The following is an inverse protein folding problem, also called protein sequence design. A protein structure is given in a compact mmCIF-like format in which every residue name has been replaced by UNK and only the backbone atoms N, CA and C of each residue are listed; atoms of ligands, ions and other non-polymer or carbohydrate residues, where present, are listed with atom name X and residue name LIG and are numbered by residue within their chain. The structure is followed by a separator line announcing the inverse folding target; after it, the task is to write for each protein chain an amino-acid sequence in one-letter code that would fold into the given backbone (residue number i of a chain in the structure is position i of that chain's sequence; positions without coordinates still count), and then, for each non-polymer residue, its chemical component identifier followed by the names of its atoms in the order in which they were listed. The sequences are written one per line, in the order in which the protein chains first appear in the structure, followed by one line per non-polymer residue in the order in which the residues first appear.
data_IF_648438459417
#
_entry.id   IF_648438459417
#
_cell.length_a   1.000
_cell.length_b   1.000
_cell.length_c   1.000
_cell.angle_alpha   90.00
_cell.angle_beta   90.00
_cell.angle_gamma   90.00
#
_symmetry.space_group_name_H-M   'P 1'
#
loop_
_entity.id
_entity.type
_entity.pdbx_description
1 polymer ?
#
# COMPACT_ATOMS: atom_id res chain seq x y z
N UNK A 1 -10.44 -6.42 49.31
CA UNK A 1 -9.73 -5.70 48.46
C UNK A 1 -9.04 -6.18 47.22
N UNK A 2 -8.53 -7.34 47.31
CA UNK A 2 -8.29 -8.54 46.53
C UNK A 2 -9.03 -8.85 45.21
N UNK A 3 -9.89 -9.07 45.60
CA UNK A 3 -11.89 -9.77 44.79
C UNK A 3 -11.81 -8.82 43.35
N UNK A 4 -12.43 -7.31 44.03
CA UNK A 4 -12.63 -6.61 43.23
C UNK A 4 -11.47 -5.82 42.19
N UNK A 5 -10.16 -6.01 42.46
CA UNK A 5 -8.75 -6.21 41.26
C UNK A 5 -8.29 -7.25 40.18
N UNK A 6 -8.91 -8.86 40.92
CA UNK A 6 -8.92 -9.70 39.91
C UNK A 6 -10.25 -9.95 39.08
N UNK A 7 -11.18 -9.05 39.56
CA UNK A 7 -12.40 -8.81 38.81
C UNK A 7 -12.16 -8.22 37.34
N UNK A 8 -11.63 -6.77 37.87
CA UNK A 8 -11.20 -5.94 36.82
C UNK A 8 -10.38 -6.36 35.58
N UNK A 9 -9.03 -7.22 36.19
CA UNK A 9 -8.37 -7.40 35.21
C UNK A 9 -8.61 -8.57 34.74
N UNK A 10 -9.42 -9.60 34.92
CA UNK A 10 -10.21 -10.74 34.50
C UNK A 10 -11.24 -9.80 33.17
N UNK A 11 -11.96 -8.59 33.25
CA UNK A 11 -12.80 -8.24 32.50
C UNK A 11 -12.24 -7.63 31.27
N UNK A 12 -10.88 -6.81 31.89
CA UNK A 12 -9.84 -6.11 30.90
C UNK A 12 -9.37 -7.31 29.95
N UNK A 13 -8.92 -8.35 30.49
CA UNK A 13 -8.11 -9.70 29.24
C UNK A 13 -9.70 -10.16 28.74
N UNK A 14 -10.68 -10.71 28.87
CA UNK A 14 -12.32 -10.89 28.44
C UNK A 14 -12.18 -9.70 27.32
N UNK A 15 -12.57 -8.47 27.62
CA UNK A 15 -12.58 -7.92 26.90
C UNK A 15 -11.75 -7.38 25.87
N UNK A 16 -10.69 -7.31 25.89
CA UNK A 16 -9.46 -7.13 24.83
C UNK A 16 -9.63 -8.35 24.09
N UNK A 17 -9.51 -10.01 24.58
CA UNK A 17 -9.66 -10.94 23.71
C UNK A 17 -10.95 -10.90 22.74
N UNK A 18 -11.98 -10.02 23.37
CA UNK A 18 -13.29 -10.17 22.16
C UNK A 18 -13.25 -9.05 21.50
N UNK A 19 -12.32 -8.21 21.60
CA UNK A 19 -11.92 -6.69 20.60
C UNK A 19 -10.88 -7.53 19.46
N UNK A 20 -10.28 -8.78 20.01
CA UNK A 20 -9.23 -8.87 19.16
C UNK A 20 -10.08 -9.77 17.99
N UNK A 21 -11.27 -10.13 18.69
CA UNK A 21 -12.18 -10.83 16.97
C UNK A 21 -13.12 -10.33 16.81
N UNK A 22 -12.98 -8.94 17.38
CA UNK A 22 -14.44 -8.21 16.08
C UNK A 22 -14.03 -7.98 14.94
N UNK A 23 -14.36 -7.90 13.81
CA UNK A 23 -14.45 -7.70 12.45
C UNK A 23 -14.21 -5.70 12.39
N UNK A 24 -15.02 -5.18 13.25
CA UNK A 24 -15.00 -3.61 13.43
C UNK A 24 -13.67 -2.90 13.70
N UNK A 25 -12.67 -3.47 14.91
CA UNK A 25 -12.00 -3.60 15.06
C UNK A 25 -10.74 -2.94 14.01
N UNK A 26 -10.53 -4.23 12.58
CA UNK A 26 -9.64 -3.63 11.92
C UNK A 26 -9.76 -2.85 11.32
N UNK A 27 -11.38 -2.50 11.40
CA UNK A 27 -12.01 -1.39 10.37
C UNK A 27 -10.97 0.30 10.61
N UNK A 28 -11.28 0.08 12.47
CA UNK A 28 -10.72 1.50 12.96
C UNK A 28 -9.29 1.27 12.57
N UNK A 29 -8.48 -0.03 13.18
CA UNK A 29 -7.09 -0.07 13.03
C UNK A 29 -6.73 0.71 11.45
N UNK A 30 -7.20 0.24 10.72
CA UNK A 30 -7.00 0.87 9.07
C UNK A 30 -6.83 2.73 9.01
N UNK A 31 -8.24 2.93 10.21
CA UNK A 31 -8.01 4.27 9.78
C UNK A 31 -6.94 5.36 10.38
N UNK A 32 -6.16 4.43 11.85
CA UNK A 32 -5.05 4.98 12.41
C UNK A 32 -3.36 4.15 11.30
N UNK A 33 -3.69 3.12 10.57
CA UNK A 33 -2.79 3.52 9.94
C UNK A 33 -2.78 4.28 9.37
N UNK A 34 -4.10 4.51 7.89
CA UNK A 34 -3.89 5.48 6.51
C UNK A 34 -3.69 7.29 7.78
N UNK A 35 -3.70 7.43 8.53
CA UNK A 35 -3.31 8.36 9.62
C UNK A 35 -2.01 8.14 9.67
N UNK A 36 -1.28 6.92 10.35
CA UNK A 36 0.31 6.90 10.19
C UNK A 36 0.98 7.20 9.18
N UNK A 37 0.75 6.21 8.02
CA UNK A 37 1.36 6.52 6.72
C UNK A 37 1.61 8.05 5.94
N UNK A 38 0.30 8.64 6.46
CA UNK A 38 -0.16 9.96 5.90
C UNK A 38 1.25 10.76 6.43
N UNK A 39 1.43 10.86 7.78
CA UNK A 39 2.46 11.61 8.96
C UNK A 39 3.62 11.05 8.68
N UNK A 40 3.91 9.72 8.82
CA UNK A 40 5.35 8.91 8.65
C UNK A 40 5.96 9.74 7.19
N UNK A 41 7.63 9.78 7.86
CA UNK A 41 8.75 10.53 7.04
C UNK A 41 8.97 8.86 6.13
N UNK A 42 8.82 8.83 4.80
CA UNK A 42 9.55 7.86 4.13
C UNK A 42 11.03 7.59 4.01
N UNK A 43 11.96 6.55 4.11
CA UNK A 43 12.95 6.41 3.60
C UNK A 43 14.04 7.14 2.98
N UNK A 44 15.37 7.57 3.55
CA UNK A 44 16.31 8.55 3.05
C UNK A 44 17.13 8.10 1.80
N UNK A 45 16.44 6.43 1.09
CA UNK A 45 17.49 5.88 0.23
C UNK A 45 15.90 5.75 -1.18
N UNK A 46 16.16 6.71 -2.34
CA UNK A 46 15.66 6.68 -3.73
C UNK A 46 15.30 5.21 -4.18
N UNK A 47 14.10 4.79 -4.70
CA UNK A 47 13.52 4.08 -5.35
C UNK A 47 14.47 4.46 -6.63
N UNK A 48 15.26 2.85 -7.27
CA UNK A 48 15.15 2.92 -8.64
C UNK A 48 14.42 2.99 -10.03
N UNK A 49 13.46 3.67 -9.69
CA UNK A 49 12.31 4.24 -10.01
C UNK A 49 12.21 5.56 -10.96
N UNK A 50 11.55 5.67 -12.14
CA UNK A 50 11.51 7.07 -12.80
C UNK A 50 10.19 7.19 -13.19
N UNK A 51 9.36 8.00 -13.11
CA UNK A 51 7.94 8.07 -13.37
C UNK A 51 8.18 9.05 -14.49
N UNK A 52 7.47 9.15 -15.61
CA UNK A 52 7.24 10.16 -16.98
C UNK A 52 5.95 10.17 -17.19
N UNK A 53 5.35 10.71 -17.04
CA UNK A 53 3.85 11.93 -17.36
C UNK A 53 3.58 11.63 -18.84
N UNK A 54 2.73 11.09 -19.27
CA UNK A 54 2.76 10.91 -20.87
C UNK A 54 1.10 11.21 -20.81
N UNK A 55 1.11 12.65 -21.78
CA UNK A 55 -0.08 13.20 -22.41
C UNK A 55 -0.83 14.61 -21.56
N UNK A 56 -1.93 15.29 -21.97
CA UNK A 56 -2.52 16.43 -21.20
C UNK A 56 -2.91 16.09 -19.94
N UNK A 57 -2.96 17.09 -18.75
CA UNK A 57 -2.88 17.30 -17.49
C UNK A 57 -4.83 17.30 -17.56
N UNK A 58 -5.36 16.51 -17.20
CA UNK A 58 -7.09 16.41 -17.26
C UNK A 58 -7.36 17.89 -16.61
N UNK A 59 -8.02 18.53 -17.50
CA UNK A 59 -8.64 19.60 -17.20
C UNK A 59 -9.84 19.18 -15.88
N UNK A 60 -9.36 20.35 -14.72
CA UNK A 60 -10.83 19.71 -13.53
C UNK A 60 -11.56 19.98 -14.03
N UNK A 61 -13.55 19.38 -13.63
CA UNK A 61 -14.18 19.43 -14.21
C UNK A 61 -15.12 20.44 -13.44
N UNK A 62 -15.34 21.57 -13.84
CA UNK A 62 -15.91 22.63 -13.38
C UNK A 62 -16.94 22.13 -12.31
N UNK A 63 -17.19 22.88 -10.65
CA UNK A 63 -17.91 22.47 -9.88
C UNK A 63 -18.92 22.65 -10.28
N UNK A 64 -19.82 21.63 -10.23
CA UNK A 64 -21.48 21.62 -10.91
C UNK A 64 -21.55 20.92 -11.73
N UNK A 65 -21.04 20.82 -12.86
CA UNK A 65 -21.47 20.15 -13.98
C UNK A 65 -21.52 18.87 -13.69
N UNK A 66 -22.91 17.57 -13.62
CA UNK A 66 -22.99 16.08 -14.10
C UNK A 66 -22.75 15.58 -15.27
N UNK A 67 -21.47 15.54 -14.90
CA UNK A 67 -20.79 14.33 -15.72
C UNK A 67 -21.75 13.25 -16.54
N UNK A 68 -21.82 13.73 -17.67
CA UNK A 68 -22.66 12.36 -18.09
C UNK A 68 -21.88 11.10 -18.51
N UNK A 69 -22.33 9.77 -18.39
CA UNK A 69 -22.19 8.75 -18.10
C UNK A 69 -21.48 8.49 -19.28
N UNK A 70 -21.79 9.35 -20.58
CA UNK A 70 -21.21 8.97 -21.90
C UNK A 70 -19.96 9.69 -22.07
N UNK A 71 -19.94 10.99 -21.45
CA UNK A 71 -18.51 11.78 -21.18
C UNK A 71 -17.62 11.23 -20.70
N UNK A 72 -18.12 10.76 -19.35
CA UNK A 72 -16.89 9.35 -18.57
C UNK A 72 -16.05 8.43 -19.39
N UNK A 73 -17.05 8.00 -20.30
CA UNK A 73 -17.20 6.69 -21.40
C UNK A 73 -16.00 7.19 -22.62
N UNK A 74 -16.41 8.58 -23.03
CA UNK A 74 -15.47 9.30 -23.81
C UNK A 74 -14.24 9.62 -23.26
N UNK A 75 -14.46 10.10 -22.34
CA UNK A 75 -13.19 10.77 -21.25
C UNK A 75 -11.88 9.68 -20.87
N UNK A 76 -12.77 8.05 -21.11
CA UNK A 76 -12.44 6.98 -21.08
C UNK A 76 -11.68 6.52 -22.70
N UNK A 77 -11.75 7.13 -23.39
CA UNK A 77 -11.51 6.44 -24.56
C UNK A 77 -11.20 7.98 -25.64
N UNK A 78 -10.62 9.43 -25.30
CA UNK A 78 -10.30 10.31 -26.20
C UNK A 78 -9.55 11.60 -25.15
N UNK A 79 -8.92 10.96 -24.07
CA UNK A 79 -8.24 12.08 -23.64
C UNK A 79 -6.73 11.50 -23.57
N UNK A 80 -5.66 11.48 -24.29
CA UNK A 80 -4.50 11.51 -24.79
C UNK A 80 -3.14 10.50 -24.18
N UNK A 81 -3.74 8.71 -25.51
CA UNK A 81 -2.26 8.61 -25.10
C UNK A 81 -2.18 8.21 -26.69
N UNK A 82 -1.70 9.24 -27.83
CA UNK A 82 -1.21 9.19 -28.82
C UNK A 82 -0.29 8.33 -29.33
N UNK A 83 -0.30 7.29 -30.18
CA UNK A 83 1.18 6.22 -30.52
C UNK A 83 2.10 7.25 -30.68
N UNK A 84 2.29 8.02 -31.02
CA UNK A 84 2.90 9.22 -31.38
C UNK A 84 4.07 9.75 -30.22
N UNK A 85 3.26 10.09 -29.22
CA UNK A 85 3.69 10.68 -27.44
C UNK A 85 4.21 9.45 -27.14
N UNK A 86 3.60 8.09 -27.53
CA UNK A 86 4.21 6.84 -26.89
C UNK A 86 5.26 6.42 -27.36
N UNK A 87 5.86 7.05 -28.65
CA UNK A 87 6.89 6.28 -29.80
C UNK A 87 8.05 7.37 -29.42
N UNK A 88 7.45 8.77 -29.17
CA UNK A 88 8.23 9.75 -28.48
C UNK A 88 9.01 9.79 -27.29
N UNK A 89 8.31 9.26 -26.27
CA UNK A 89 8.44 8.66 -25.07
C UNK A 89 9.56 7.94 -24.91
N UNK A 90 9.29 6.71 -25.73
CA UNK A 90 10.28 5.34 -26.15
C UNK A 90 11.73 5.81 -26.23
N UNK A 91 11.60 6.64 -27.25
CA UNK A 91 13.14 7.13 -27.92
C UNK A 91 13.87 8.10 -27.52
N UNK A 92 13.29 8.65 -26.51
CA UNK A 92 13.64 9.51 -25.14
C UNK A 92 14.24 8.88 -23.68
N UNK A 93 13.12 8.14 -23.73
CA UNK A 93 14.00 6.55 -22.37
C UNK A 93 14.28 6.27 -22.70
N UNK A 94 14.89 5.27 -24.33
CA UNK A 94 15.86 4.66 -24.65
C UNK A 94 17.55 5.03 -24.51
N UNK A 95 17.69 6.23 -25.15
CA UNK A 95 18.87 7.27 -24.73
C UNK A 95 19.25 7.35 -23.39
N UNK A 96 18.62 6.60 -22.57
CA UNK A 96 19.44 6.43 -21.16
C UNK A 96 19.28 5.12 -20.76
N UNK A 97 19.22 3.81 -21.57
CA UNK A 97 19.53 2.86 -21.35
C UNK A 97 18.77 2.07 -20.16
N UNK A 98 17.51 2.01 -20.23
CA UNK A 98 16.59 1.41 -19.14
C UNK A 98 16.74 0.54 -18.92
N UNK A 99 16.59 -0.54 -17.70
CA UNK A 99 16.19 -2.06 -17.50
C UNK A 99 14.64 -2.82 -18.24
N UNK A 100 13.73 -1.55 -17.65
CA UNK A 100 12.53 -2.28 -18.18
C UNK A 100 12.05 -1.08 -18.29
N UNK A 101 11.11 -0.69 -19.49
CA UNK A 101 9.96 0.09 -19.67
C UNK A 101 8.96 -0.56 -19.79
N UNK A 102 7.97 0.30 -18.72
CA UNK A 102 6.41 0.07 -18.38
C UNK A 102 5.41 1.16 -18.71
N UNK A 103 4.40 0.61 -19.26
CA UNK A 103 3.08 1.46 -19.69
C UNK A 103 2.15 1.21 -18.51
N UNK A 104 1.71 2.18 -17.75
CA UNK A 104 0.50 2.04 -16.80
C UNK A 104 -0.42 2.67 -17.75
N UNK A 105 -0.93 3.06 -18.37
CA UNK A 105 -1.96 3.24 -19.74
C UNK A 105 -2.11 1.64 -20.25
N UNK A 106 -3.57 1.47 -20.59
CA UNK A 106 -3.82 0.13 -21.69
C UNK A 106 -3.55 0.79 -23.29
N UNK A 107 -2.60 0.82 -23.31
CA UNK A 107 -2.29 1.39 -25.17
C UNK A 107 -3.07 0.31 -26.23
N UNK A 108 -4.57 1.00 -26.28
CA UNK A 108 -5.09 0.62 -27.57
C UNK A 108 -5.79 1.67 -28.48
N UNK A 109 -5.35 1.52 -29.85
CA UNK A 109 -5.55 2.97 -30.49
C UNK A 109 -6.73 2.71 -31.45
N UNK A 110 -7.30 3.47 -32.11
CA UNK A 110 -8.16 3.58 -33.41
C UNK A 110 -7.55 3.37 -34.24
N UNK A 111 -8.35 2.33 -35.23
CA UNK A 111 -7.70 1.67 -36.56
C UNK A 111 -7.12 3.35 -37.70
N UNK A 112 -7.33 4.29 -37.65
CA UNK A 112 -7.30 5.50 -38.39
C UNK A 112 -5.94 6.15 -37.58
N UNK A 113 -5.21 5.13 -36.52
CA UNK A 113 -3.43 5.91 -36.07
C UNK A 113 -2.52 4.53 -36.23
N UNK A 114 -2.98 3.95 -37.52
CA UNK A 114 -2.05 2.34 -37.48
C UNK A 114 -0.56 2.94 -38.30
N UNK A 115 -0.87 3.71 -39.09
CA UNK A 115 0.64 4.56 -39.54
C UNK A 115 1.41 5.21 -38.44
N UNK A 116 0.96 5.88 -37.32
CA UNK A 116 1.05 6.04 -36.12
C UNK A 116 1.80 5.07 -35.30
N UNK A 117 1.13 3.65 -35.24
CA UNK A 117 1.43 2.74 -34.22
C UNK A 117 2.39 2.18 -34.91
N UNK A 118 2.97 1.64 -36.16
CA UNK A 118 4.57 1.41 -36.84
C UNK A 118 5.29 2.03 -36.10
N UNK A 119 5.44 3.31 -36.27
CA UNK A 119 6.52 4.32 -35.58
C UNK A 119 7.06 3.64 -33.55
N UNK A 120 5.70 3.57 -33.07
CA UNK A 120 5.66 2.73 -32.09
C UNK A 120 6.20 1.88 -31.52
N UNK A 121 5.87 1.18 -32.32
CA UNK A 121 6.00 -0.82 -32.72
C UNK A 121 7.82 -0.17 -33.13
N UNK A 122 8.43 0.14 -34.08
CA UNK A 122 9.83 0.01 -34.39
C UNK A 122 10.75 0.04 -32.91
N UNK A 123 10.08 1.38 -32.52
CA UNK A 123 10.81 1.93 -31.08
C UNK A 123 10.34 0.86 -29.97
N UNK A 124 9.42 0.36 -29.93
CA UNK A 124 9.36 -0.71 -28.44
C UNK A 124 10.01 -2.12 -29.08
N UNK A 125 10.48 -2.65 -30.07
CA UNK A 125 10.99 -3.58 -30.14
C UNK A 125 12.64 -3.70 -29.72
N UNK A 126 13.02 -2.29 -29.89
CA UNK A 126 14.69 -2.02 -29.50
C UNK A 126 14.41 -1.86 -27.87
N UNK A 127 13.44 -1.59 -26.50
CA UNK A 127 13.42 -1.54 -25.20
C UNK A 127 13.61 -3.03 -25.55
N UNK A 128 14.78 -3.36 -24.22
CA UNK A 128 15.02 -4.51 -23.46
C UNK A 128 14.22 -5.43 -22.91
N UNK A 129 13.27 -4.73 -22.07
CA UNK A 129 12.03 -5.37 -21.18
C UNK A 129 10.79 -3.87 -21.58
N UNK A 130 9.71 -4.68 -22.33
CA UNK A 130 8.66 -3.76 -22.32
C UNK A 130 7.34 -4.17 -21.23
N UNK A 131 6.75 -3.55 -20.43
CA UNK A 131 5.57 -3.82 -19.64
C UNK A 131 4.43 -3.25 -19.80
N UNK A 132 3.30 -3.34 -20.58
CA UNK A 132 1.84 -2.97 -21.06
C UNK A 132 1.11 -3.67 -19.97
N UNK A 133 0.37 -2.15 -19.52
CA UNK A 133 -1.05 -2.45 -18.94
C UNK A 133 -2.10 -3.29 -19.88
N UNK A 134 -2.74 -3.56 -19.07
CA UNK A 134 -4.14 -4.63 -18.89
C UNK A 134 -4.92 -4.50 -18.00
N UNK A 135 -5.92 -4.85 -17.96
CA UNK A 135 -7.24 -5.04 -17.09
C UNK A 135 -7.73 -6.05 -17.74
N UNK A 136 -8.14 -7.20 -15.84
CA UNK A 136 -9.04 -8.44 -16.18
C UNK A 136 -10.18 -7.38 -15.76
N UNK A 137 -11.44 -8.83 -16.23
CA UNK A 137 -13.05 -8.35 -15.75
C UNK A 137 -13.50 -9.83 -15.25
N UNK A 138 -14.34 -9.69 -14.42
CA UNK A 138 -14.85 -10.71 -13.59
C UNK A 138 -16.01 -11.21 -14.75
N UNK A 139 -16.97 -10.49 -16.05
CA UNK A 139 -17.29 -10.86 -16.85
C UNK A 139 -17.19 -11.15 -18.16
N UNK A 140 -16.74 -11.84 -18.48
CA UNK A 140 -15.83 -12.37 -20.07
C UNK A 140 -16.90 -12.38 -21.33
N UNK A 141 -16.54 -11.44 -22.18
CA UNK A 141 -16.78 -11.80 -23.41
C UNK A 141 -16.90 -13.68 -23.90
N UNK A 142 -17.59 -14.41 -24.28
CA UNK A 142 -17.59 -15.17 -24.63
C UNK A 142 -17.30 -15.39 -25.80
N UNK A 143 -17.11 -14.75 -26.63
CA UNK A 143 -16.36 -14.83 -28.04
C UNK A 143 -14.88 -14.38 -28.17
N UNK A 144 -14.35 -13.72 -26.87
CA UNK A 144 -13.04 -13.32 -26.58
C UNK A 144 -12.03 -14.55 -26.67
N UNK A 145 -10.80 -14.24 -27.29
CA UNK A 145 -9.88 -15.52 -27.09
C UNK A 145 -9.36 -15.50 -25.91
N UNK A 146 -8.92 -16.70 -25.53
CA UNK A 146 -8.57 -17.05 -24.15
C UNK A 146 -7.08 -16.95 -24.45
N UNK A 147 -5.92 -15.59 -23.81
CA UNK A 147 -4.65 -15.26 -23.63
C UNK A 147 -4.54 -16.11 -22.45
N UNK A 148 -3.48 -17.27 -22.82
CA UNK A 148 -2.66 -17.54 -21.91
C UNK A 148 -1.88 -16.83 -20.91
N UNK A 149 -2.06 -16.27 -19.86
CA UNK A 149 -1.34 -15.45 -18.92
C UNK A 149 -0.31 -16.31 -18.08
N UNK A 150 1.46 -15.95 -18.31
CA UNK A 150 1.51 -16.78 -17.68
C UNK A 150 2.00 -17.03 -15.70
N UNK A 151 1.20 -17.64 -14.86
CA UNK A 151 0.68 -18.26 -13.64
C UNK A 151 2.23 -18.39 -13.21
N UNK A 152 1.98 -18.76 -11.68
CA UNK A 152 2.85 -19.10 -10.92
C UNK A 152 2.71 -20.51 -10.54
N UNK A 153 3.55 -21.40 -10.50
CA UNK A 153 3.86 -22.84 -10.67
C UNK A 153 4.04 -23.22 -9.22
N UNK A 154 4.42 -22.09 -8.23
CA UNK A 154 4.84 -22.58 -7.10
C UNK A 154 4.09 -22.24 -5.57
N UNK A 155 2.73 -22.07 -5.64
CA UNK A 155 1.80 -21.61 -4.77
C UNK A 155 1.32 -22.63 -3.77
N UNK A 156 1.18 -22.14 -2.44
CA UNK A 156 0.86 -22.89 -1.12
C UNK A 156 0.01 -21.92 -0.70
N UNK A 157 -0.98 -22.40 0.05
CA UNK A 157 -2.10 -21.48 1.00
C UNK A 157 -3.43 -21.29 0.22
N UNK A 158 -4.32 -21.14 0.87
CA UNK A 158 -5.45 -20.89 0.55
C UNK A 158 -5.87 -19.91 -0.65
N UNK A 159 -6.34 -20.58 -1.76
CA UNK A 159 -6.41 -19.49 -2.94
C UNK A 159 -7.76 -18.38 -3.15
N UNK A 160 -8.81 -19.30 -2.21
CA UNK A 160 -10.48 -18.85 -2.14
C UNK A 160 -10.32 -17.44 -1.89
N UNK A 161 -9.09 -16.74 -1.38
CA UNK A 161 -9.68 -15.41 -0.47
C UNK A 161 -8.97 -14.40 -1.44
N UNK A 162 -8.05 -14.84 -2.82
CA UNK A 162 -7.70 -14.04 -3.37
C UNK A 162 -8.56 -13.42 -4.62
N UNK A 163 -8.21 -12.22 -5.05
CA UNK A 163 -9.56 -11.72 -5.96
C UNK A 163 -9.45 -12.49 -7.59
N UNK A 164 -10.76 -12.88 -7.95
CA UNK A 164 -10.80 -13.55 -8.69
C UNK A 164 -11.52 -12.98 -10.06
N UNK A 165 -10.71 -13.17 -11.38
CA UNK A 165 -11.34 -13.06 -12.67
C UNK A 165 -11.69 -13.82 -13.15
N UNK A 166 -12.26 -14.06 -14.41
CA UNK A 166 -12.43 -15.18 -15.93
C UNK A 166 -11.76 -14.51 -17.19
N UNK A 167 -12.28 -12.98 -16.94
CA UNK A 167 -11.47 -12.71 -18.57
C UNK A 167 -10.75 -11.17 -18.52
N UNK A 168 -10.47 -11.30 -19.79
CA UNK A 168 -9.54 -10.13 -19.79
C UNK A 168 -10.58 -9.13 -20.53
N UNK A 169 -10.91 -7.98 -19.84
CA UNK A 169 -11.49 -6.70 -20.18
C UNK A 169 -10.53 -5.54 -21.19
N UNK A 170 -9.52 -4.94 -20.81
CA UNK A 170 -9.15 -3.90 -21.32
C UNK A 170 -7.64 -4.26 -21.81
N UNK A 171 -6.70 -4.73 -22.88
CA UNK A 171 -5.76 -4.74 -23.30
C UNK A 171 -5.32 -3.96 -24.66
N UNK A 172 -3.75 -4.27 -24.92
CA UNK A 172 -3.45 -3.97 -25.86
C UNK A 172 -3.41 -4.33 -27.42
N UNK A 173 -3.51 -3.84 -28.31
CA UNK A 173 -3.78 -4.52 -29.57
C UNK A 173 -2.85 -5.81 -29.70
N UNK A 174 -3.17 -6.07 -30.57
CA UNK A 174 -2.35 -7.65 -30.59
C UNK A 174 -0.94 -7.35 -31.23
N UNK A 175 -0.36 -6.66 -32.00
CA UNK A 175 0.98 -6.57 -32.76
C UNK A 175 1.84 -6.23 -31.74
N UNK A 176 0.91 -4.84 -30.58
CA UNK A 176 1.83 -4.33 -29.14
C UNK A 176 1.76 -5.81 -28.31
N UNK A 177 1.02 -6.30 -28.26
CA UNK A 177 1.06 -7.18 -27.34
C UNK A 177 2.17 -8.56 -27.38
N UNK A 178 2.46 -8.61 -28.64
CA UNK A 178 3.58 -9.71 -29.20
C UNK A 178 5.28 -9.23 -29.08
N UNK A 179 5.14 -7.75 -28.51
CA UNK A 179 6.62 -7.76 -28.15
C UNK A 179 6.75 -7.09 -26.87
N UNK A 180 5.71 -7.10 -25.77
CA UNK A 180 5.68 -6.46 -24.84
C UNK A 180 5.52 -7.76 -24.16
N UNK A 181 5.69 -7.93 -22.42
CA UNK A 181 4.57 -9.02 -21.26
C UNK A 181 3.54 -7.82 -20.87
N UNK A 182 2.48 -8.38 -20.45
CA UNK A 182 1.29 -7.71 -20.29
C UNK A 182 1.55 -7.62 -18.39
N UNK A 183 0.58 -6.98 -17.83
CA UNK A 183 0.80 -6.77 -16.53
C UNK A 183 -1.04 -5.53 -16.26
N UNK A 184 -0.92 -6.56 -15.53
CA UNK A 184 -2.78 -5.95 -14.60
C UNK A 184 -2.43 -5.57 -13.69
N UNK A 185 -3.83 -4.14 -14.04
CA UNK A 185 -3.75 -2.91 -13.81
C UNK A 185 -4.89 -2.95 -12.32
N UNK A 186 -5.80 -3.89 -11.92
CA UNK A 186 -6.68 -4.25 -11.69
C UNK A 186 -6.81 -3.86 -10.13
N UNK A 187 -7.54 -2.55 -9.48
CA UNK A 187 -7.35 -2.03 -8.18
C UNK A 187 -9.19 -2.27 -7.57
N UNK A 188 -9.51 -3.24 -6.76
CA UNK A 188 -10.79 -3.75 -6.47
C UNK A 188 -11.37 -2.33 -5.42
N UNK A 189 -12.28 -1.92 -5.91
CA UNK A 189 -12.74 -0.41 -4.80
C UNK A 189 -12.96 -0.92 -3.61
N UNK A 190 -12.98 -2.65 -2.74
CA UNK A 190 -13.10 -2.88 -1.58
C UNK A 190 -12.29 -3.03 -0.83
N UNK A 191 -11.11 -2.94 -1.63
CA UNK A 191 -9.70 -3.07 -0.53
C UNK A 191 -8.55 -1.71 -0.59
N UNK A 192 -9.56 -0.75 -0.16
CA UNK A 192 -9.13 0.80 0.00
C UNK A 192 -7.75 1.16 -0.13
N UNK A 193 -8.25 1.46 -1.93
CA UNK A 193 -7.32 1.91 -3.24
C UNK A 193 -5.80 2.53 -2.87
N UNK A 194 -5.86 3.51 -1.60
CA UNK A 194 -4.45 4.27 -1.16
C UNK A 194 -3.06 3.18 -0.18
N UNK A 195 -4.25 2.12 0.87
CA UNK A 195 -2.94 1.35 1.28
C UNK A 195 -2.64 -0.27 1.13
N UNK A 196 -3.71 -0.88 0.53
CA UNK A 196 -3.94 -2.16 0.22
C UNK A 196 -4.04 -2.46 -1.10
N UNK A 197 -2.83 -2.77 -1.46
CA UNK A 197 -2.25 -2.93 -3.32
C UNK A 197 -2.09 -4.25 -2.92
N UNK A 198 -3.19 -5.08 -4.08
CA UNK A 198 -2.96 -6.36 -4.83
C UNK A 198 -1.63 -6.63 -5.41
N UNK A 199 -1.15 -7.72 -5.43
CA UNK A 199 -0.04 -7.94 -5.89
C UNK A 199 0.10 -9.43 -6.66
N UNK A 200 -0.93 -9.82 -5.92
CA UNK A 200 -1.78 -11.49 -6.99
C UNK A 200 -2.84 -11.36 -7.25
N UNK A 201 -3.43 -11.99 -8.51
CA UNK A 201 -5.31 -12.09 -9.09
C UNK A 201 -4.83 -13.48 -9.04
N UNK A 202 -6.10 -14.28 -8.92
CA UNK A 202 -6.45 -15.31 -9.39
C UNK A 202 -7.16 -14.90 -10.80
N UNK A 203 -6.89 -15.62 -11.49
CA UNK A 203 -7.26 -15.66 -13.12
C UNK A 203 -7.30 -17.24 -13.43
N UNK A 204 -8.88 -17.76 -13.90
CA UNK A 204 -9.31 -19.63 -14.24
C UNK A 204 -8.22 -20.53 -13.00
N UNK A 205 -8.35 -20.38 -11.80
CA UNK A 205 -7.98 -20.50 -10.74
C UNK A 205 -6.38 -20.86 -10.59
N UNK A 206 -5.75 -20.17 -11.85
CA UNK A 206 -4.20 -20.20 -11.75
C UNK A 206 -3.80 -18.61 -11.41
N UNK A 207 -2.64 -18.61 -10.28
CA UNK A 207 -2.30 -17.37 -9.74
C UNK A 207 -1.46 -16.51 -10.90
N UNK A 208 -1.77 -14.97 -11.13
CA UNK A 208 -0.92 -14.43 -11.74
C UNK A 208 -0.25 -13.24 -11.16
N UNK A 209 0.65 -12.63 -11.20
CA UNK A 209 1.26 -11.35 -11.25
C UNK A 209 0.34 -10.14 -11.24
N UNK A 210 0.08 -9.23 -10.45
CA UNK A 210 0.01 -7.71 -10.78
C UNK A 210 0.18 -7.06 -11.21
N UNK A 211 0.27 -5.56 -12.19
CA UNK A 211 1.45 -4.78 -13.02
C UNK A 211 2.58 -4.38 -12.38
N UNK A 212 2.78 -4.22 -10.77
CA UNK A 212 3.88 -3.83 -10.12
C UNK A 212 4.89 -4.67 -9.19
N UNK A 213 3.92 -5.96 -9.55
CA UNK A 213 4.79 -7.12 -9.15
C UNK A 213 5.55 -7.52 -10.24
N UNK A 214 4.88 -7.45 -12.20
CA UNK A 214 5.39 -8.10 -13.31
C UNK A 214 6.78 -6.90 -13.21
N UNK A 215 6.48 -5.92 -12.98
CA UNK A 215 7.93 -4.62 -13.61
C UNK A 215 8.61 -5.15 -12.42
N UNK A 216 8.55 -5.59 -11.47
CA UNK A 216 9.43 -5.86 -10.27
C UNK A 216 10.15 -6.73 -10.74
N UNK A 217 9.50 -7.85 -11.07
CA UNK A 217 10.29 -9.46 -11.61
C UNK A 217 10.84 -9.34 -13.15
N UNK A 218 10.22 -8.10 -14.33
CA UNK A 218 11.26 -8.37 -15.04
C UNK A 218 12.37 -7.60 -14.69
N UNK A 219 12.26 -6.05 -13.98
CA UNK A 219 13.67 -5.76 -13.15
C UNK A 219 14.63 -6.63 -12.82
N UNK A 220 14.39 -7.28 -12.00
CA UNK A 220 14.90 -8.68 -11.12
C UNK A 220 15.82 -9.63 -12.25
N UNK A 221 14.83 -9.52 -13.19
CA UNK A 221 15.14 -10.93 -14.42
C UNK A 221 14.95 -12.08 -13.73
N UNK A 222 13.38 -12.52 -12.65
CA UNK A 222 13.17 -13.28 -11.87
C UNK A 222 12.12 -13.54 -12.82
N UNK A 223 11.85 -15.26 -13.47
CA UNK A 223 11.18 -15.84 -13.77
C UNK A 223 9.86 -16.35 -12.96
N UNK A 224 8.60 -16.22 -13.21
CA UNK A 224 7.31 -17.16 -12.17
C UNK A 224 7.78 -17.96 -11.44
N UNK A 225 8.67 -18.80 -12.66
CA UNK A 225 9.16 -20.75 -12.06
C UNK A 225 9.74 -20.32 -10.34
N UNK A 226 10.46 -18.97 -10.53
CA UNK A 226 11.48 -18.97 -9.53
C UNK A 226 10.98 -18.24 -8.18
N UNK A 227 9.68 -18.34 -8.40
CA UNK A 227 8.79 -17.66 -7.24
C UNK A 227 8.15 -18.27 -6.82
N UNK A 228 8.52 -18.15 -4.89
CA UNK A 228 7.48 -19.15 -4.13
C UNK A 228 6.45 -18.85 -3.58
N UNK A 229 5.37 -19.38 -3.72
CA UNK A 229 3.96 -17.79 -2.90
C UNK A 229 3.26 -18.61 -2.12
N UNK A 230 3.57 -18.20 -0.34
CA UNK A 230 2.92 -18.62 0.81
C UNK A 230 1.64 -17.92 1.09
N UNK A 231 0.47 -18.01 0.46
CA UNK A 231 -0.80 -16.97 0.65
C UNK A 231 -0.92 -16.81 2.20
N UNK A 232 -0.83 -15.64 1.87
CA UNK A 232 -1.48 -14.89 3.60
C UNK A 232 -0.03 -14.82 4.23
N UNK A 233 1.23 -15.05 3.92
CA UNK A 233 2.59 -15.12 4.66
C UNK A 233 3.59 -14.34 3.68
N UNK A 234 4.12 -14.78 2.86
CA UNK A 234 5.12 -13.86 1.63
C UNK A 234 5.21 -14.35 0.27
N UNK A 235 5.63 -13.40 -0.68
CA UNK A 235 6.08 -14.07 -2.42
C UNK A 235 7.54 -13.99 -1.42
N UNK A 236 7.98 -15.28 -1.72
CA UNK A 236 9.17 -15.36 -2.05
C UNK A 236 10.41 -15.21 -3.31
N UNK A 237 11.01 -14.53 -3.31
CA UNK A 237 11.75 -13.93 -4.42
C UNK A 237 13.22 -14.52 -4.28
N UNK A 238 13.85 -14.49 -5.16
CA UNK A 238 15.69 -15.37 -4.92
C UNK A 238 16.36 -14.41 -3.63
N UNK A 239 16.19 -12.70 -4.11
CA UNK A 239 17.25 -11.95 -2.65
C UNK A 239 15.95 -11.50 -2.00
N UNK A 240 14.78 -11.35 -2.19
CA UNK A 240 13.74 -10.67 -1.35
C UNK A 240 12.56 -11.63 -0.80
N UNK A 241 12.15 -10.60 0.36
CA UNK A 241 10.59 -11.30 0.72
C UNK A 241 9.64 -10.52 0.78
N UNK A 242 8.50 -10.62 -0.39
CA UNK A 242 7.41 -9.35 0.59
C UNK A 242 6.13 -9.61 0.74
N UNK A 243 6.50 -9.45 2.33
CA UNK A 243 4.84 -9.96 3.17
C UNK A 243 3.25 -9.25 2.53
N UNK A 244 2.75 -10.48 2.28
CA UNK A 244 1.38 -10.84 1.49
C UNK A 244 0.06 -11.18 2.63
N UNK A 245 -0.79 -10.57 2.52
CA UNK A 245 -2.28 -11.30 3.13
C UNK A 245 -2.79 -12.05 2.35
N UNK A 246 -4.19 -12.42 3.39
CA UNK A 246 -4.50 -13.77 2.22
C UNK A 246 -5.15 -13.45 1.69
N UNK A 247 -5.41 -12.02 1.06
CA UNK A 247 -6.21 -11.29 -0.16
C UNK A 247 -5.32 -11.27 -0.92
N UNK A 248 -3.70 -11.20 -0.62
CA UNK A 248 -2.82 -11.29 -1.89
C UNK A 248 -2.50 -9.80 -2.10
N UNK A 249 -2.79 -9.06 -1.27
CA UNK A 249 -2.38 -7.60 -1.29
C UNK A 249 -1.13 -7.45 -0.42
N UNK A 250 -0.74 -6.20 -0.33
CA UNK A 250 0.52 -5.84 0.20
C UNK A 250 -0.16 -4.23 1.22
N UNK A 251 0.63 -4.45 2.07
CA UNK A 251 0.31 -2.82 2.80
C UNK A 251 1.61 -2.03 1.95
N UNK A 252 1.20 -0.85 1.34
CA UNK A 252 2.60 -0.05 0.89
C UNK A 252 2.08 1.84 1.21
N UNK A 253 3.08 2.43 1.43
CA UNK A 253 3.54 3.77 1.88
C UNK A 253 3.29 4.49 0.65
N UNK A 254 1.73 4.79 0.33
CA UNK A 254 1.00 5.80 -0.87
C UNK A 254 2.41 6.68 -0.98
N UNK A 255 3.03 7.45 0.23
CA UNK A 255 4.07 8.49 -0.34
C UNK A 255 5.32 7.68 -0.36
N UNK A 256 5.64 6.48 -1.31
CA UNK A 256 6.83 5.61 -1.92
C UNK A 256 6.75 6.76 -2.97
N UNK A 257 5.99 6.70 -3.55
CA UNK A 257 6.37 6.96 -5.12
C UNK A 257 6.74 8.38 -5.15
N UNK A 258 6.05 9.51 -4.07
CA UNK A 258 6.68 10.89 -4.15
C UNK A 258 8.25 10.69 -4.05
N UNK A 259 8.75 9.75 -3.85
CA UNK A 259 10.40 10.01 -3.90
C UNK A 259 11.76 9.43 -5.02
N UNK A 260 9.92 8.85 -6.06
CA UNK A 260 10.29 8.69 -7.17
C UNK A 260 11.06 9.56 -8.20
N UNK A 261 11.75 9.83 -9.17
CA UNK A 261 11.87 10.76 -10.33
C UNK A 261 10.73 11.06 -10.73
N UNK A 262 9.92 12.44 -11.17
CA UNK A 262 8.91 12.99 -11.70
C UNK A 262 9.39 13.10 -13.02
N UNK A 263 9.41 12.92 -14.15
CA UNK A 263 9.63 13.93 -15.23
C UNK A 263 8.46 14.42 -16.28
N UNK A 264 7.74 15.14 -16.71
CA UNK A 264 7.08 15.73 -18.26
C UNK A 264 7.35 14.90 -18.99
N UNK A 265 6.80 14.46 -20.00
CA UNK A 265 7.49 13.62 -21.74
C UNK A 265 8.72 15.28 -22.21
N UNK A 266 7.44 16.17 -21.85
CA UNK A 266 8.32 17.48 -22.68
C UNK A 266 9.89 17.47 -21.53
N UNK A 267 10.55 17.54 -20.78
CA UNK A 267 11.55 17.35 -19.53
C UNK A 267 12.24 16.62 -20.24
N UNK A 268 11.81 15.08 -20.77
CA UNK A 268 12.62 13.66 -21.08
C UNK A 268 13.12 13.67 -22.23
N UNK A 269 12.28 14.52 -23.08
CA UNK A 269 12.65 14.62 -24.61
C UNK A 269 13.91 15.97 -24.50
N UNK A 270 13.34 17.05 -23.69
CA UNK A 270 14.88 17.91 -23.88
C UNK A 270 15.61 17.42 -23.05
N UNK A 271 15.80 16.48 -21.85
CA UNK A 271 16.80 15.38 -21.57
C UNK A 271 17.63 15.17 -22.61
N UNK A 272 16.76 14.28 -23.44
CA UNK A 272 17.53 13.17 -24.01
C UNK A 272 18.08 14.14 -25.52
N UNK A 273 17.55 15.31 -25.92
CA UNK A 273 18.24 16.33 -26.96
C UNK A 273 19.31 16.86 -26.36
N UNK A 274 19.53 16.89 -25.20
CA UNK A 274 20.94 17.36 -24.26
C UNK A 274 21.78 16.47 -24.59
N UNK A 275 21.58 15.08 -24.10
CA UNK A 275 22.17 14.26 -24.12
C UNK A 275 23.01 13.94 -25.48
N UNK A 276 22.27 13.73 -26.71
CA UNK A 276 22.47 13.80 -28.09
C UNK A 276 23.46 14.72 -28.18
N UNK A 277 23.27 16.01 -27.96
CA UNK A 277 24.55 17.14 -28.47
C UNK A 277 25.61 17.06 -27.29
N UNK A 278 25.79 16.40 -26.75
CA UNK A 278 27.17 15.94 -25.79
C UNK A 278 26.90 16.67 -24.45
N UNK A 279 25.75 17.24 -24.04
CA UNK A 279 25.66 18.00 -22.86
C UNK A 279 26.02 17.36 -21.59
N UNK A 280 26.53 17.21 -20.55
CA UNK A 280 26.03 16.36 -19.52
C UNK A 280 24.76 16.77 -18.60
N UNK A 281 23.57 15.78 -18.68
CA UNK A 281 22.28 16.05 -18.37
C UNK A 281 22.51 15.54 -16.67
N UNK A 282 23.35 16.72 -15.78
CA UNK A 282 23.63 16.06 -14.38
C UNK A 282 22.58 15.11 -13.60
N UNK A 283 21.13 15.38 -13.94
CA UNK A 283 20.39 14.35 -13.39
C UNK A 283 19.68 13.25 -13.74
N UNK A 284 20.32 12.29 -14.88
CA UNK A 284 19.83 11.38 -15.64
C UNK A 284 20.72 10.37 -16.20
N UNK A 285 22.14 10.64 -15.75
CA UNK A 285 22.91 9.30 -15.98
C UNK A 285 22.56 8.16 -15.08
N UNK A 286 21.80 8.27 -14.20
CA UNK A 286 21.33 6.99 -12.95
C UNK A 286 20.00 6.39 -13.60
N UNK A 287 19.28 6.78 -14.91
CA UNK A 287 18.62 6.60 -15.17
C UNK A 287 18.71 5.20 -15.59
N UNK A 288 19.62 4.76 -15.71
CA UNK A 288 20.97 3.51 -16.68
C UNK A 288 19.89 2.12 -15.52
N UNK A 289 19.34 1.08 -15.94
CA UNK A 289 19.00 0.11 -15.67
C UNK A 289 17.76 -0.08 -14.41
N UNK A 290 17.51 1.23 -14.45
CA UNK A 290 16.15 1.57 -14.03
C UNK A 290 14.82 1.10 -14.71
N UNK A 291 13.58 1.37 -13.62
CA UNK A 291 12.43 0.90 -14.23
C UNK A 291 12.17 2.01 -14.74
N UNK A 292 11.44 2.57 -15.90
CA UNK A 292 10.58 3.94 -16.35
C UNK A 292 9.44 3.13 -16.45
N UNK A 293 8.61 4.18 -15.82
CA UNK A 293 6.64 4.16 -15.80
C UNK A 293 6.41 5.06 -16.32
N UNK A 294 5.79 4.63 -17.73
CA UNK A 294 5.12 5.85 -18.51
C UNK A 294 3.53 5.94 -17.67
N UNK A 295 3.18 6.77 -17.32
CA UNK A 295 1.78 6.59 -17.10
C UNK A 295 1.29 8.19 -17.17
N UNK A 296 -0.47 8.02 -16.97
CA UNK A 296 -1.17 9.68 -17.69
C UNK A 296 -0.66 10.60 -16.16
N UNK A 297 -0.83 11.68 -16.44
CA UNK A 297 -0.77 12.81 -15.25
C UNK A 297 -2.11 12.61 -14.62
N UNK A 298 -2.03 12.41 -13.23
CA UNK A 298 -2.95 11.87 -12.43
C UNK A 298 -3.82 13.12 -12.19
N UNK A 299 -5.05 13.00 -11.85
CA UNK A 299 -6.09 14.73 -11.50
C UNK A 299 -5.51 14.99 -10.19
N UNK A 300 -5.18 15.84 -9.71
CA UNK A 300 -4.86 16.13 -8.51
C UNK A 300 -6.07 16.17 -7.56
N UNK A 301 -7.00 15.47 -7.81
CA UNK A 301 -7.96 14.77 -6.78
C UNK A 301 -7.86 13.23 -6.69
N UNK A 302 -7.40 12.70 -7.82
CA UNK A 302 -7.23 11.07 -7.98
C UNK A 302 -6.56 10.83 -6.76
N UNK A 303 -6.19 8.90 -6.41
CA UNK A 303 -6.04 8.48 -5.66
C UNK A 303 -4.00 8.63 -5.76
N UNK A 304 -3.42 8.25 -4.75
CA UNK A 304 -2.12 8.19 -4.72
C UNK A 304 -1.61 7.12 -5.60
N UNK A 305 -0.48 7.85 -6.02
CA UNK A 305 0.72 6.61 -7.14
C UNK A 305 0.72 5.37 -6.87
N UNK A 306 -0.66 4.40 -6.79
CA UNK A 306 -0.14 3.57 -6.19
C UNK A 306 0.34 2.03 -6.70
N UNK A 307 0.55 2.46 -7.65
CA UNK A 307 1.57 1.36 -8.67
C UNK A 307 3.34 1.75 -8.65
N UNK A 308 3.06 3.33 -8.97
CA UNK A 308 4.72 3.50 -8.76
C UNK A 308 5.23 3.50 -6.80
N UNK A 309 4.46 3.79 -6.14
CA UNK A 309 4.38 3.47 -4.94
C UNK A 309 4.85 1.39 -4.25
N UNK A 310 4.35 0.98 -5.23
CA UNK A 310 4.35 -0.25 -5.00
C UNK A 310 5.58 -0.77 -5.67
N UNK A 311 6.01 -0.69 -6.94
CA UNK A 311 6.84 -0.67 -7.76
C UNK A 311 8.32 -0.37 -6.44
N UNK A 312 8.04 1.20 -6.10
CA UNK A 312 9.12 1.44 -5.39
C UNK A 312 9.25 0.75 -3.93
N UNK A 313 8.71 0.57 -3.38
CA UNK A 313 8.45 -0.31 -2.64
C UNK A 313 8.98 -1.57 -2.75
N UNK A 314 8.47 -2.47 -3.65
CA UNK A 314 9.09 -3.72 -3.64
C UNK A 314 10.96 -3.24 -4.34
N UNK A 315 11.44 -2.44 -4.67
CA UNK A 315 12.37 -2.05 -5.39
C UNK A 315 13.42 -1.83 -3.82
N UNK A 316 12.96 -0.84 -2.87
CA UNK A 316 13.15 -0.63 -2.03
C UNK A 316 13.31 -1.81 -0.47
N UNK A 317 12.74 -2.71 -0.85
CA UNK A 317 12.06 -3.74 0.26
C UNK A 317 11.18 -2.75 1.68
N UNK A 318 10.28 -1.85 1.49
CA UNK A 318 9.82 -1.07 2.65
C UNK A 318 8.35 -1.37 2.69
N UNK A 319 8.09 -2.98 2.68
CA UNK A 319 6.66 -3.26 3.12
C UNK A 319 6.30 -2.51 4.57
N UNK A 320 5.46 -2.03 5.08
CA UNK A 320 4.39 -2.04 6.16
C UNK A 320 4.26 -3.37 6.59
N UNK A 321 4.82 -3.95 7.69
CA UNK A 321 4.08 -5.04 8.57
C UNK A 321 3.79 -5.13 9.93
N UNK A 322 2.31 -5.54 9.56
CA UNK A 322 1.79 -5.62 10.92
C UNK A 322 3.15 -6.39 12.42
N UNK A 323 3.01 -5.92 13.81
CA UNK A 323 3.61 -6.53 14.49
C UNK A 323 3.00 -7.63 14.84
N UNK A 324 4.00 -8.72 15.26
CA UNK A 324 3.41 -10.19 15.56
C UNK A 324 1.93 -10.06 16.74
N UNK A 325 1.02 -10.56 16.31
CA UNK A 325 0.01 -10.97 17.46
C UNK A 325 0.35 -11.04 19.28
N UNK A 326 1.43 -11.53 18.97
CA UNK A 326 2.05 -11.39 20.60
C UNK A 326 2.06 -10.41 20.89
N UNK A 327 2.13 -9.04 20.66
CA UNK A 327 2.83 -7.66 20.77
C UNK A 327 1.34 -7.61 21.61
N UNK A 328 0.12 -7.87 20.90
CA UNK A 328 -1.15 -7.39 21.14
C UNK A 328 -1.44 -8.11 23.03
N UNK A 329 -1.15 -9.50 22.73
CA UNK A 329 -1.56 -10.19 23.89
C UNK A 329 -0.56 -9.79 25.39
N UNK A 330 0.73 -9.29 24.66
CA UNK A 330 1.94 -8.74 25.78
C UNK A 330 0.98 -7.34 26.39
N UNK A 331 0.54 -6.88 25.18
CA UNK A 331 0.26 -4.75 25.92
C UNK A 331 -1.13 -5.21 26.46
N UNK A 332 -1.84 -6.01 26.42
CA UNK A 332 -2.70 -6.55 26.97
C UNK A 332 -2.75 -6.46 28.63
N UNK A 333 -1.54 -7.63 28.56
CA UNK A 333 -1.27 -7.81 29.81
C UNK A 333 -0.58 -6.79 30.86
N UNK A 334 0.22 -5.84 30.45
CA UNK A 334 0.87 -4.86 30.56
C UNK A 334 -0.43 -3.99 31.34
N UNK A 335 -1.21 -3.62 30.49
CA UNK A 335 -2.67 -2.62 30.58
C UNK A 335 -3.48 -3.33 31.90
N UNK A 336 -3.60 -4.34 31.85
CA UNK A 336 -3.96 -4.96 32.76
C UNK A 336 -3.36 -5.35 34.19
N UNK A 337 -1.95 -5.48 34.10
CA UNK A 337 -1.25 -5.41 35.54
C UNK A 337 -1.07 -3.67 36.12
N UNK A 338 -1.44 -2.92 34.73
CA UNK A 338 -1.16 -1.29 35.23
C UNK A 338 -2.52 -1.02 36.34
N UNK A 339 -3.60 -1.35 36.17
CA UNK A 339 -5.12 -1.24 36.55
C UNK A 339 -4.84 -1.36 37.63
N UNK A 340 -4.00 -2.10 38.49
CA UNK A 340 -4.00 -2.22 40.13
C UNK A 340 -3.71 -0.81 40.22
N UNK A 341 -2.55 -0.28 40.10
CA UNK A 341 -2.09 1.07 41.04
C UNK A 341 -2.67 2.68 40.55
N UNK A 342 -2.89 2.22 39.50
CA UNK A 342 -4.06 3.73 39.04
C UNK A 342 -5.35 3.54 39.82
N UNK A 343 -5.72 3.08 40.63
CA UNK A 343 -6.78 3.73 41.46
C UNK A 343 -6.52 4.23 42.57
N UNK A 344 -5.33 4.28 42.84
CA UNK A 344 -3.90 5.33 44.23
C UNK A 344 -4.29 6.69 43.84
N UNK A 345 -4.47 7.13 42.36
CA UNK A 345 -4.36 8.35 41.63
C UNK A 345 -5.40 9.35 41.59
N UNK A 346 -5.63 10.56 41.90
CA UNK A 346 -6.72 11.53 41.74
C UNK A 346 -7.00 11.37 40.04
N UNK A 347 -8.34 11.59 40.02
CA UNK A 347 -9.12 11.12 38.95
C UNK A 347 -8.52 12.18 37.91
N UNK A 348 -7.98 13.46 37.62
CA UNK A 348 -7.42 14.57 37.32
C UNK A 348 -6.06 13.83 36.36
N UNK A 349 -5.60 13.65 37.95
CA UNK A 349 -3.84 13.00 37.01
C UNK A 349 -4.07 12.18 36.39
N UNK A 350 -4.98 10.81 36.26
CA UNK A 350 -5.00 9.92 35.48
C UNK A 350 -5.60 10.19 33.99
N UNK A 351 -6.37 10.99 33.78
CA UNK A 351 -7.05 11.41 32.88
C UNK A 351 -5.84 12.39 31.81
N UNK A 352 -4.68 13.12 32.60
CA UNK A 352 -3.84 13.82 32.20
C UNK A 352 -2.77 12.37 31.89
N UNK A 353 -2.49 12.00 32.76
CA UNK A 353 -1.78 10.80 32.46
C UNK A 353 -1.81 9.72 31.28
N UNK A 354 -3.34 9.23 31.09
CA UNK A 354 -3.89 8.74 29.84
C UNK A 354 -3.39 9.78 28.29
N UNK A 355 -3.86 10.93 28.73
CA UNK A 355 -3.43 11.76 27.27
C UNK A 355 -1.88 11.91 27.30
N UNK A 356 -0.71 11.75 27.86
CA UNK A 356 0.41 11.83 28.10
C UNK A 356 0.27 10.74 27.00
N UNK A 357 0.38 9.64 27.90
CA UNK A 357 0.29 7.55 27.01
C UNK A 357 -0.08 8.00 25.71
N UNK A 358 -1.20 8.55 25.58
CA UNK A 358 -1.70 8.01 24.06
C UNK A 358 -0.60 9.32 23.08
N UNK A 359 -0.50 10.20 23.52
CA UNK A 359 0.00 10.87 22.49
C UNK A 359 1.98 10.13 22.23
N UNK A 360 2.51 9.86 23.60
CA UNK A 360 3.93 9.05 23.32
C UNK A 360 3.47 7.76 22.94
N UNK A 361 2.21 6.99 22.61
CA UNK A 361 2.29 5.45 21.76
C UNK A 361 2.74 6.34 20.71
N UNK A 362 1.37 7.31 19.99
CA UNK A 362 1.57 7.87 18.69
C UNK A 362 2.77 8.23 18.51
N UNK A 363 3.57 9.13 19.13
CA UNK A 363 5.04 9.27 18.68
C UNK A 363 5.72 8.06 18.22
N UNK A 364 5.94 7.29 19.12
CA UNK A 364 6.72 5.97 19.25
C UNK A 364 6.17 5.07 18.17
N UNK A 365 4.75 4.79 17.99
CA UNK A 365 4.36 4.20 16.78
C UNK A 365 4.88 4.94 15.18
N UNK A 366 4.84 5.95 15.33
CA UNK A 366 5.11 7.09 14.12
C UNK A 366 6.72 6.98 14.18
N UNK A 367 7.89 6.67 14.82
CA UNK A 367 9.30 6.65 14.48
C UNK A 367 9.32 5.31 14.43
N UNK A 368 8.91 4.26 15.03
CA UNK A 368 8.86 3.01 14.35
C UNK A 368 8.90 2.33 13.49
N UNK A 369 7.23 2.96 12.42
CA UNK A 369 6.58 2.76 11.48
C UNK A 369 7.90 3.78 10.23
N UNK A 370 8.47 4.53 10.77
CA UNK A 370 9.66 5.31 9.87
C UNK A 370 10.74 4.48 9.78
N UNK A 371 11.25 4.06 10.87
CA UNK A 371 12.67 3.71 10.95
C UNK A 371 12.40 2.00 10.38
N UNK A 372 11.35 1.62 10.50
CA UNK A 372 11.34 -0.03 10.71
C UNK A 372 10.22 -0.43 9.58
N UNK A 373 9.30 0.20 9.10
CA UNK A 373 8.31 -0.11 8.31
C UNK A 373 7.43 -1.25 9.01
N UNK A 374 7.36 -0.62 10.55
CA UNK A 374 6.35 -1.75 11.04
C UNK A 374 5.59 -1.03 11.62
N UNK A 375 4.24 -1.52 11.96
CA UNK A 375 3.22 -0.99 12.04
C UNK A 375 3.15 -1.15 13.77
N UNK A 376 2.34 -0.38 14.44
CA UNK A 376 1.75 -0.75 15.95
C UNK A 376 0.11 -0.58 15.91
N UNK A 377 -0.25 -1.65 16.33
CA UNK A 377 -1.69 -1.60 16.50
C UNK A 377 -2.42 0.06 17.52
N UNK A 378 -3.11 0.28 16.87
CA UNK A 378 -3.35 1.81 17.85
C UNK A 378 -4.36 1.74 18.62
N UNK A 379 -5.90 1.24 18.22
CA UNK A 379 -7.11 0.62 19.31
C UNK A 379 -6.75 -0.24 20.08
N UNK A 380 -5.98 -1.13 20.20
CA UNK A 380 -6.11 -2.14 21.37
C UNK A 380 -5.32 -1.80 22.26
N UNK A 381 -4.50 -1.67 22.57
CA UNK A 381 -3.65 -0.56 23.51
C UNK A 381 -4.29 0.76 23.64
N UNK A 382 -4.41 1.81 23.28
CA UNK A 382 -5.33 3.17 23.55
C UNK A 382 -6.74 2.49 24.07
N UNK A 383 -7.72 1.64 23.29
CA UNK A 383 -9.38 1.54 23.72
C UNK A 383 -8.82 0.93 25.43
N UNK A 384 -7.65 -0.37 25.83
CA UNK A 384 -7.78 -0.94 26.50
C UNK A 384 -7.60 0.26 28.04
N UNK A 385 -6.55 0.84 27.87
CA UNK A 385 -5.83 2.43 28.30
C UNK A 385 -7.30 3.08 28.88
N UNK A 386 -8.05 3.58 27.90
CA UNK A 386 -9.09 4.41 28.19
C UNK A 386 -10.55 3.33 28.53
N UNK A 387 -10.76 2.07 28.51
CA UNK A 387 -12.09 1.40 29.21
C UNK A 387 -11.44 1.09 30.85
N UNK A 388 -9.66 1.38 31.22
CA UNK A 388 -9.10 1.24 32.91
C UNK A 388 -9.81 2.47 32.97
N UNK A 389 -9.00 3.54 32.35
CA UNK A 389 -9.85 4.74 32.92
C UNK A 389 -10.80 5.41 33.49
N UNK A 390 -12.19 4.53 32.17
CA UNK A 390 -13.07 4.85 32.25
C UNK A 390 -14.03 3.86 33.52
N UNK A 391 -13.64 2.79 33.95
CA UNK A 391 -13.82 2.00 34.97
C UNK A 391 -13.51 2.31 36.33
N UNK A 392 -12.00 2.96 36.47
CA UNK A 392 -11.85 3.95 37.55
C UNK A 392 -12.87 4.98 37.92
N UNK A 393 -12.99 5.77 36.96
CA UNK A 393 -13.79 6.96 37.36
C UNK A 393 -15.32 6.15 37.37
N UNK A 394 -15.96 5.10 37.32
CA UNK A 394 -17.29 4.85 37.55
C UNK A 394 -17.24 4.05 39.23
N UNK A 395 -16.14 3.10 39.72
CA UNK A 395 -15.86 2.71 40.53
C UNK A 395 -15.62 3.41 41.79
N UNK A 396 -16.56 3.37 43.49
CA UNK A 396 -15.70 3.70 44.17
C UNK A 396 -14.88 4.18 44.70
N UNK A 397 -14.09 4.88 45.06
CA UNK A 397 -13.11 4.96 45.36
C UNK A 397 -12.34 4.34 46.30
N UNK A 398 -11.17 3.31 47.15
CA UNK A 398 -11.08 2.33 47.65
C UNK A 398 -11.67 3.43 49.24
N UNK A 399 -12.00 3.05 50.19
CA UNK A 399 -12.03 3.84 51.05
C UNK A 399 -10.56 3.63 51.99
N UNK A 400 -9.79 4.86 52.36
CA UNK A 400 -8.63 4.36 52.71
C UNK A 400 -9.19 4.04 54.15
N UNK A 401 -8.33 2.72 54.49
CA UNK A 401 -8.71 2.06 55.82
C UNK A 401 -7.44 2.98 57.09
N UNK A 402 -8.69 3.73 57.55
CA UNK A 402 -8.45 4.79 58.20
C UNK A 402 -7.37 4.15 59.25
N UNK A 403 -6.78 4.22 59.51
CA UNK A 403 -5.66 4.08 61.08
C UNK A 403 -6.42 4.29 62.24
N UNK A 404 -6.95 3.37 62.51
CA UNK A 404 -7.35 3.32 63.97
C UNK A 404 -6.41 3.37 64.89
N UNK A 405 -6.29 4.51 65.13
CA UNK A 405 -5.43 5.38 66.74
C UNK A 405 -6.26 4.84 67.85
N UNK A 406 -5.38 3.79 67.84
CA UNK A 406 -5.73 2.96 69.41
C UNK A 406 -5.24 4.29 70.27
N UNK A 407 -6.36 5.39 71.09
CA UNK A 407 -6.31 5.94 71.90
C UNK A 407 -6.51 4.67 73.31
N UNK A 408 -4.76 4.34 74.07
CA UNK A 408 -4.57 4.43 74.85
C UNK A 408 -5.00 4.74 76.11
N UNK A 409 -6.06 3.87 76.90
CA UNK A 409 -6.79 4.36 78.00
C UNK A 409 -5.84 4.48 79.19
N UNK A 410 -6.03 5.52 79.69
CA UNK A 410 -4.85 6.14 80.82
C UNK A 410 -5.29 5.07 82.27
N UNK A 411 -4.48 4.51 83.02
CA UNK A 411 -5.08 3.81 84.02
C UNK A 411 -5.45 4.70 85.42
N UNK A 412 -6.08 3.73 85.93
CA UNK A 412 -6.64 4.74 87.03
C UNK A 412 -5.48 5.09 88.34
N UNK A 413 -5.13 6.02 89.19
CA UNK A 413 -4.48 6.29 90.05
C UNK A 413 -5.89 6.01 91.93
N UNK A 414 -4.71 5.60 92.64
CA UNK A 414 -5.82 5.15 93.37
C UNK A 414 -6.72 6.14 94.57
#
# INVERSE_FOLDING_TARGET
MQRTSLWLMLVVVLLGLLFLREPRLQRCEEIFLRWLLKNAQPRDTPPPLTIVEIGREPIPPKEGAEVDPMERFLQGAASANSPLEAALFLQAALEFKPAVVAFEPVLKWPEREKDQEQIFLDQAMRVPKLLLGAELTATPDPDAPVAEIPAFPQVTGKRGDLIEFSGIGRQPDEDVRLIGTLGFLNLPNETAADVHVPLLFQYRGEVIPSFALQAALLWLRVTPAEVKIDIGKYIRLPHSKIPIRSDGTAVINANAAKRARRFSLNELLLAAQQRQQGKASVHLDEMRDQIVLARMPANSLASPDVFAATIAAIQTNSFVRRVSWIFDCVMILVVAGASVPFRKFSRIDLMLWAIALSAGYCLIALGILSRWSIWLPGFLPLGALWIVVLFSLILPAPKKASRTMAVAASPPVP
#
